data_IF_442858875945
#
_entry.id   IF_442858875945
#
_cell.length_a   1.000
_cell.length_b   1.000
_cell.length_c   1.000
_cell.angle_alpha   90.00
_cell.angle_beta   90.00
_cell.angle_gamma   90.00
#
_symmetry.space_group_name_H-M   'P 1'
#
loop_
_entity.id
_entity.type
_entity.pdbx_description
1 polymer ?
#
# COMPACT_ATOMS: atom_id res chain seq x y z
N UNK A 1 -9.17 16.25 6.02
CA UNK A 1 -8.99 17.39 4.43
C UNK A 1 -8.28 16.23 3.08
N UNK A 2 -9.22 16.24 2.23
CA UNK A 2 -8.44 15.42 0.89
C UNK A 2 -7.30 15.89 0.03
N UNK A 3 -5.88 15.22 0.06
CA UNK A 3 -5.03 15.23 -1.12
C UNK A 3 -5.69 15.28 -2.77
N UNK A 4 -4.64 16.49 -3.82
CA UNK A 4 -5.32 16.38 -5.12
C UNK A 4 -4.57 14.92 -5.34
N UNK A 5 -4.64 15.06 -6.67
CA UNK A 5 -4.59 13.19 -6.83
C UNK A 5 -2.75 13.89 -7.33
N UNK A 6 -2.43 14.87 -8.08
CA UNK A 6 -0.61 15.49 -7.87
C UNK A 6 -0.19 15.15 -6.35
N UNK A 7 -1.13 15.42 -5.34
CA UNK A 7 -0.50 15.50 -4.21
C UNK A 7 -0.33 13.82 -3.42
N UNK A 8 -1.32 13.12 -3.61
CA UNK A 8 -1.45 11.85 -3.35
C UNK A 8 -0.28 11.37 -3.77
N UNK A 9 -0.02 11.06 -5.30
CA UNK A 9 0.68 10.88 -6.23
C UNK A 9 2.51 10.71 -5.28
N UNK A 10 2.75 12.36 -5.21
CA UNK A 10 3.74 12.34 -4.69
C UNK A 10 4.45 11.72 -3.50
N UNK A 11 3.35 11.92 -2.43
CA UNK A 11 3.28 11.37 -1.44
C UNK A 11 3.61 9.69 -1.65
N UNK A 12 3.21 9.01 -2.29
CA UNK A 12 3.43 7.87 -2.73
C UNK A 12 4.35 7.35 -3.41
N UNK A 13 5.04 7.99 -4.29
CA UNK A 13 6.36 7.90 -4.71
C UNK A 13 7.55 8.35 -3.72
N UNK A 14 7.21 9.70 -2.77
CA UNK A 14 8.27 9.80 -1.72
C UNK A 14 8.38 8.19 -0.81
N UNK A 15 7.15 7.55 0.13
CA UNK A 15 6.91 6.84 0.69
C UNK A 15 7.77 5.32 -0.21
N UNK A 16 7.44 5.27 -1.07
CA UNK A 16 8.33 4.31 -2.47
C UNK A 16 9.20 4.08 -2.24
N UNK A 17 10.09 5.10 -2.43
CA UNK A 17 11.46 5.46 -2.98
C UNK A 17 12.36 4.99 -2.14
N UNK A 18 12.18 5.88 -0.34
CA UNK A 18 11.99 5.81 0.93
C UNK A 18 12.34 4.35 1.19
N UNK A 19 11.26 3.65 1.23
CA UNK A 19 11.34 2.56 1.69
C UNK A 19 12.36 1.22 0.97
N UNK A 20 12.62 1.42 -0.76
CA UNK A 20 13.76 1.16 -1.32
C UNK A 20 14.76 0.95 -0.70
N UNK A 21 15.38 2.36 -0.77
CA UNK A 21 16.51 3.10 -0.08
C UNK A 21 16.90 3.49 1.58
N UNK A 22 16.19 3.13 2.20
CA UNK A 22 16.15 3.04 3.78
C UNK A 22 16.40 4.66 4.37
N UNK A 23 16.61 5.80 3.38
CA UNK A 23 17.46 6.96 3.14
C UNK A 23 16.84 8.53 2.90
N UNK A 24 17.16 9.53 2.87
CA UNK A 24 16.46 10.57 2.61
C UNK A 24 16.36 11.02 1.33
N UNK A 25 15.14 10.90 0.89
CA UNK A 25 14.51 11.11 -0.80
C UNK A 25 14.87 12.69 -1.75
N UNK A 26 15.90 12.70 -2.48
CA UNK A 26 16.08 13.99 -2.73
C UNK A 26 14.66 14.30 -3.52
N UNK A 27 14.63 15.64 -3.98
CA UNK A 27 13.43 15.84 -4.59
C UNK A 27 13.52 15.26 -6.58
N UNK A 28 14.99 15.18 -7.01
CA UNK A 28 15.38 15.05 -8.52
C UNK A 28 15.42 13.64 -8.36
N UNK A 29 15.34 12.64 -7.20
CA UNK A 29 14.95 10.70 -7.31
C UNK A 29 13.36 10.53 -7.70
N UNK A 30 12.61 11.88 -6.97
CA UNK A 30 10.63 11.57 -7.13
C UNK A 30 10.69 12.35 -8.63
N UNK A 31 11.33 13.43 -9.30
CA UNK A 31 10.98 14.14 -10.53
C UNK A 31 11.29 13.51 -11.44
N UNK A 32 12.64 11.73 -11.14
CA UNK A 32 12.72 11.04 -12.29
C UNK A 32 11.53 10.27 -12.26
N UNK A 33 11.37 9.55 -11.86
CA UNK A 33 10.11 8.68 -11.17
C UNK A 33 9.00 9.17 -11.65
N UNK A 34 8.64 10.17 -11.41
CA UNK A 34 6.99 10.79 -11.98
C UNK A 34 7.30 11.53 -13.01
N UNK A 35 8.28 11.90 -14.13
CA UNK A 35 8.38 12.31 -14.84
C UNK A 35 8.26 13.87 -14.83
N UNK A 36 8.30 14.75 -14.21
CA UNK A 36 8.35 16.30 -13.53
C UNK A 36 9.93 16.90 -13.38
N UNK A 37 9.42 18.24 -13.36
CA UNK A 37 10.54 18.92 -12.45
C UNK A 37 10.75 18.92 -11.65
N UNK A 38 12.28 19.24 -10.75
CA UNK A 38 12.44 18.89 -9.56
C UNK A 38 12.14 20.20 -8.49
N UNK A 39 12.05 21.25 -9.17
CA UNK A 39 11.26 22.55 -8.69
C UNK A 39 9.82 22.00 -8.23
N UNK A 40 9.11 21.76 -9.63
CA UNK A 40 7.74 21.45 -9.34
C UNK A 40 7.40 20.50 -7.89
N UNK A 41 8.41 19.14 -7.51
CA UNK A 41 8.24 18.55 -6.55
C UNK A 41 8.83 19.15 -5.50
N UNK A 42 9.48 19.96 -5.23
CA UNK A 42 9.92 21.27 -4.31
C UNK A 42 8.67 21.57 -3.91
N UNK A 43 8.03 22.30 -4.65
CA UNK A 43 7.02 23.55 -4.32
C UNK A 43 5.93 22.10 -3.09
N UNK A 44 6.04 20.99 -4.16
CA UNK A 44 4.87 20.21 -3.53
C UNK A 44 4.88 19.65 -2.62
N UNK A 45 6.45 19.15 -2.27
CA UNK A 45 6.66 19.07 -0.84
C UNK A 45 6.66 19.76 0.28
N UNK A 46 6.87 21.02 -0.16
CA UNK A 46 6.66 22.30 0.41
C UNK A 46 5.38 21.93 1.33
N UNK A 47 4.44 22.20 0.69
CA UNK A 47 2.53 21.98 0.78
C UNK A 47 2.64 20.25 1.49
N UNK A 48 2.91 19.62 1.19
CA UNK A 48 3.17 18.24 1.64
C UNK A 48 3.63 18.02 3.48
N UNK A 49 4.67 18.92 3.33
CA UNK A 49 5.43 19.69 5.00
C UNK A 49 4.39 20.35 5.49
N UNK A 50 4.45 21.39 5.36
CA UNK A 50 2.79 22.42 5.69
C UNK A 50 1.58 21.40 6.00
N UNK A 51 1.53 20.16 5.88
CA UNK A 51 0.35 19.02 5.78
C UNK A 51 0.74 18.01 6.51
N UNK A 52 2.14 18.46 7.12
CA UNK A 52 2.56 17.36 8.60
C UNK A 52 2.85 16.11 7.81
N UNK A 53 2.75 15.73 6.53
CA UNK A 53 3.04 14.40 5.52
C UNK A 53 4.36 14.33 5.81
N UNK A 54 5.21 15.41 5.44
CA UNK A 54 6.47 15.56 5.03
C UNK A 54 7.38 16.02 6.05
N UNK A 55 8.75 15.39 6.21
CA UNK A 55 9.56 16.01 7.06
C UNK A 55 10.33 16.61 5.67
N UNK A 56 11.28 17.93 5.92
CA UNK A 56 12.64 18.42 5.40
C UNK A 56 13.70 18.17 5.49
N UNK A 57 14.84 17.76 5.06
CA UNK A 57 15.95 17.53 5.95
C UNK A 57 16.58 18.61 4.54
N UNK A 58 17.43 19.31 5.56
CA UNK A 58 18.51 20.51 4.79
C UNK A 58 20.14 20.14 4.34
N UNK A 59 20.70 20.58 3.95
CA UNK A 59 21.92 20.62 3.09
C UNK A 59 22.59 20.27 1.44
N UNK A 60 23.40 20.01 1.06
CA UNK A 60 23.54 19.52 -0.44
C UNK A 60 23.51 18.00 -0.66
N UNK A 61 22.74 17.12 0.36
CA UNK A 61 22.44 15.84 0.47
C UNK A 61 20.86 15.94 1.36
N UNK A 62 20.27 17.05 0.88
CA UNK A 62 18.80 17.39 1.82
C UNK A 62 17.90 16.86 0.68
N UNK A 63 16.66 16.41 1.27
CA UNK A 63 15.56 16.01 0.61
C UNK A 63 14.32 15.52 1.58
N UNK A 64 13.72 14.68 1.71
CA UNK A 64 12.29 14.53 2.02
C UNK A 64 12.06 13.10 2.99
N UNK A 65 11.63 13.08 3.95
CA UNK A 65 11.40 12.05 4.86
C UNK A 65 9.86 11.80 5.23
N UNK A 66 8.96 10.72 5.10
CA UNK A 66 8.08 10.55 5.49
C UNK A 66 7.48 10.48 6.93
N UNK A 67 6.48 10.99 7.11
CA UNK A 67 6.37 10.79 8.46
C UNK A 67 5.29 10.09 8.64
N UNK A 68 4.89 9.50 9.82
CA UNK A 68 3.82 8.24 10.34
C UNK A 68 2.50 9.32 9.77
N UNK A 69 2.32 10.49 10.12
CA UNK A 69 0.79 10.86 9.22
C UNK A 69 0.77 10.31 7.68
N UNK A 70 1.69 10.48 6.80
CA UNK A 70 1.55 9.95 5.73
C UNK A 70 1.37 8.97 5.58
N UNK A 71 1.67 7.67 6.19
CA UNK A 71 1.51 6.17 6.51
C UNK A 71 0.12 5.89 6.75
N UNK A 72 -0.57 7.04 7.89
CA UNK A 72 -2.33 6.75 8.18
C UNK A 72 -2.86 6.98 7.43
N UNK A 73 -2.04 8.40 6.72
CA UNK A 73 -3.37 9.20 5.22
C UNK A 73 -3.46 8.48 4.11
N UNK A 74 -1.98 7.59 3.11
CA UNK A 74 -2.50 6.46 2.77
C UNK A 74 -3.37 5.49 2.78
N UNK A 75 -3.22 4.90 3.95
CA UNK A 75 -4.28 3.73 4.69
C UNK A 75 -5.36 4.28 4.58
N UNK A 76 -5.61 5.85 5.01
CA UNK A 76 -7.07 5.93 4.80
C UNK A 76 -7.58 6.36 3.83
N UNK A 77 -6.82 7.05 2.70
CA UNK A 77 -7.02 6.95 1.06
C UNK A 77 -7.44 5.07 0.83
N UNK A 78 -6.52 4.22 0.96
CA UNK A 78 -6.65 2.94 0.69
C UNK A 78 -7.72 2.38 1.20
N UNK A 79 -8.34 2.34 2.06
CA UNK A 79 -10.11 1.86 2.61
C UNK A 79 -10.67 2.12 1.70
N UNK A 80 -10.67 3.07 0.76
CA UNK A 80 -11.63 3.62 -0.36
C UNK A 80 -11.12 2.97 -1.92
N UNK A 81 -9.81 1.98 -1.67
CA UNK A 81 -9.26 2.32 -3.36
C UNK A 81 -9.76 0.41 -3.71
N UNK A 82 -10.34 0.12 -4.29
CA UNK A 82 -10.16 -1.05 -5.09
C UNK A 82 -9.05 -2.55 -5.13
N UNK A 83 -9.21 -2.90 -3.64
CA UNK A 83 -8.54 -4.15 -2.81
C UNK A 83 -9.43 -4.77 -3.88
N UNK A 84 -8.74 -5.74 -4.33
CA UNK A 84 -9.36 -6.86 -4.81
C UNK A 84 -8.61 -8.53 -3.97
N UNK A 85 -9.91 -8.76 -2.90
CA UNK A 85 -9.54 -10.19 -2.32
C UNK A 85 -9.73 -11.43 -3.57
N UNK A 86 -8.55 -12.36 -3.35
CA UNK A 86 -8.93 -13.59 -4.69
C UNK A 86 -8.23 -14.99 -3.22
N UNK A 87 -9.35 -15.54 -3.70
CA UNK A 87 -9.08 -16.85 -2.91
C UNK A 87 -8.95 -17.80 -3.73
N UNK A 88 -7.70 -18.40 -3.45
CA UNK A 88 -7.42 -20.09 -4.50
C UNK A 88 -7.15 -19.46 -5.87
N UNK A 89 -7.05 -17.95 -5.90
CA UNK A 89 -6.76 -17.60 -7.35
C UNK A 89 -8.21 -17.15 -8.18
N UNK A 90 -9.53 -17.03 -7.58
CA UNK A 90 -10.08 -17.09 -7.96
C UNK A 90 -10.91 -15.22 -7.20
N UNK A 91 -11.03 -13.85 -7.85
CA UNK A 91 -11.76 -13.30 -6.96
C UNK A 91 -13.17 -13.14 -6.02
N UNK A 92 -12.83 -12.67 -5.67
CA UNK A 92 -14.38 -12.43 -3.92
C UNK A 92 -14.61 -11.33 -4.73
N UNK A 93 -15.96 -11.12 -5.38
CA UNK A 93 -16.56 -9.86 -5.69
C UNK A 93 -16.77 -8.75 -4.07
N UNK A 94 -17.71 -9.72 -3.30
CA UNK A 94 -18.23 -8.81 -2.64
C UNK A 94 -17.25 -8.93 -1.08
N UNK A 95 -15.98 -8.72 -0.97
CA UNK A 95 -14.79 -8.87 -0.55
C UNK A 95 -14.27 -7.78 -0.68
N UNK A 96 -14.57 -6.99 0.41
CA UNK A 96 -12.55 -5.63 0.26
C UNK A 96 -11.84 -5.93 1.69
N UNK A 97 -10.69 -5.21 1.74
CA UNK A 97 -9.65 -4.80 2.84
C UNK A 97 -9.98 -3.69 3.45
N UNK A 98 -10.46 -3.77 4.89
CA UNK A 98 -10.15 -2.40 6.11
C UNK A 98 -9.02 -1.94 6.39
N UNK A 99 -7.83 -3.21 6.67
CA UNK A 99 -6.89 -3.38 7.40
C UNK A 99 -6.26 -4.52 7.48
N UNK A 100 -5.20 -4.29 7.86
CA UNK A 100 -4.31 -5.10 7.51
C UNK A 100 -2.87 -4.75 9.01
N UNK A 101 -2.65 -6.01 9.50
CA UNK A 101 -1.93 -6.03 11.02
C UNK A 101 -1.16 -6.94 10.58
N UNK A 102 0.09 -6.16 10.72
CA UNK A 102 1.53 -6.86 10.19
C UNK A 102 2.14 -7.70 11.19
N UNK A 103 2.22 -8.94 11.66
CA UNK A 103 2.99 -8.96 13.00
C UNK A 103 4.12 -9.69 12.63
N UNK A 104 5.65 -9.08 12.67
CA UNK A 104 6.90 -9.63 12.24
C UNK A 104 7.91 -10.41 12.62
N UNK A 105 7.16 -10.94 13.92
CA UNK A 105 7.95 -11.99 15.00
C UNK A 105 7.73 -13.28 14.15
N UNK A 106 8.60 -13.61 14.19
CA UNK A 106 8.76 -14.80 13.43
C UNK A 106 7.57 -15.98 14.53
N UNK A 107 6.71 -16.67 13.81
CA UNK A 107 6.61 -16.55 12.28
C UNK A 107 5.77 -15.54 12.10
N UNK A 108 5.74 -15.27 10.65
CA UNK A 108 5.18 -14.06 10.18
C UNK A 108 3.69 -14.31 9.98
N UNK A 109 2.64 -13.28 10.73
CA UNK A 109 1.45 -13.42 10.96
C UNK A 109 1.09 -12.08 10.20
N UNK A 110 0.03 -12.57 9.83
CA UNK A 110 -1.00 -10.85 9.65
C UNK A 110 -2.13 -11.33 9.91
N UNK A 111 -3.18 -10.09 10.60
CA UNK A 111 -4.49 -10.18 10.53
C UNK A 111 -5.27 -8.87 9.40
N UNK A 112 -5.82 -9.70 8.62
CA UNK A 112 -6.62 -8.68 7.33
C UNK A 112 -8.24 -8.58 8.09
N UNK A 113 -8.44 -7.59 8.27
CA UNK A 113 -9.97 -7.11 8.55
C UNK A 113 -10.10 -6.86 7.17
N UNK A 114 -11.81 -7.41 6.90
CA UNK A 114 -12.66 -7.53 5.81
C UNK A 114 -13.58 -6.72 5.83
N UNK A 115 -14.42 -5.91 4.81
CA UNK A 115 -15.44 -5.13 4.68
C UNK A 115 -15.98 -6.76 3.46
N UNK A 116 -16.90 -7.58 4.58
CA UNK A 116 -17.67 -8.31 3.52
C UNK A 116 -17.87 -9.85 4.67
N UNK A 117 -18.17 -10.77 3.77
CA UNK A 117 -18.37 -12.23 3.98
C UNK A 117 -17.23 -12.37 4.69
N UNK A 118 -16.46 -13.12 6.21
CA UNK A 118 -15.75 -13.83 6.00
C UNK A 118 -15.98 -15.39 5.96
N UNK A 119 -17.34 -15.53 6.20
CA UNK A 119 -17.54 -17.28 5.68
C UNK A 119 -16.85 -17.70 4.26
N UNK A 120 -16.55 -17.12 3.40
CA UNK A 120 -16.14 -17.24 2.01
C UNK A 120 -14.79 -18.09 2.38
N UNK A 121 -13.82 -18.17 3.86
CA UNK A 121 -12.69 -18.49 3.71
C UNK A 121 -12.58 -19.32 4.54
N UNK A 122 -11.99 -20.37 4.23
CA UNK A 122 -11.70 -21.44 5.39
C UNK A 122 -10.13 -21.86 5.42
N UNK A 123 -9.96 -22.29 6.65
CA UNK A 123 -8.32 -22.77 7.13
C UNK A 123 -8.15 -23.78 5.94
N UNK A 124 -6.62 -23.27 5.87
CA UNK A 124 -6.29 -23.97 4.22
C UNK A 124 -5.90 -23.15 2.90
N UNK A 125 -7.31 -22.37 2.88
CA UNK A 125 -7.25 -20.90 1.64
C UNK A 125 -5.96 -20.70 1.64
N UNK A 126 -5.90 -20.39 0.01
CA UNK A 126 -4.76 -19.63 -0.05
C UNK A 126 -5.25 -18.34 -0.65
N UNK A 127 -4.69 -16.77 -0.26
CA UNK A 127 -5.22 -15.42 0.00
C UNK A 127 -4.13 -14.62 -0.83
N UNK A 128 -4.38 -13.84 -2.15
CA UNK A 128 -3.81 -12.84 -2.58
C UNK A 128 -5.00 -11.52 -2.41
N UNK A 129 -3.97 -10.44 -1.65
CA UNK A 129 -4.29 -9.81 -1.86
C UNK A 129 -3.70 -8.41 -2.79
N UNK A 130 -4.47 -7.41 -3.57
CA UNK A 130 -4.48 -6.72 -4.60
C UNK A 130 -5.04 -5.20 -4.56
N UNK A 131 -4.36 -4.37 -4.78
CA UNK A 131 -2.63 -3.75 -4.15
C UNK A 131 -2.88 -2.86 -2.79
N UNK A 132 -2.28 -3.62 -1.61
CA UNK A 132 -2.51 -2.89 -0.45
C UNK A 132 -1.95 -1.29 -0.23
N UNK A 133 -0.61 -0.91 -0.93
CA UNK A 133 -0.04 0.17 -0.99
C UNK A 133 0.33 -0.04 -1.99
N UNK A 134 1.42 0.92 -3.07
CA UNK A 134 2.59 0.63 -4.14
C UNK A 134 2.54 -0.42 -4.89
N UNK A 135 1.09 -0.61 -5.17
CA UNK A 135 1.10 -2.21 -6.41
C UNK A 135 1.78 -3.09 -5.38
N UNK A 136 1.86 -3.29 -4.22
CA UNK A 136 2.45 -4.76 -3.51
C UNK A 136 1.58 -5.37 -3.38
N UNK A 137 2.09 -6.91 -3.77
CA UNK A 137 0.80 -7.98 -2.93
C UNK A 137 1.00 -8.87 -1.94
N UNK A 138 -0.17 -9.26 -1.54
CA UNK A 138 0.03 -10.24 -0.11
C UNK A 138 -0.32 -11.30 -0.38
N UNK A 139 0.48 -12.42 -0.39
CA UNK A 139 0.25 -13.48 -0.46
C UNK A 139 0.52 -14.53 0.73
N UNK A 140 -0.66 -14.98 1.01
CA UNK A 140 -0.61 -15.41 2.78
C UNK A 140 -1.72 -16.89 2.61
N UNK A 141 -1.31 -17.81 3.76
CA UNK A 141 -2.63 -18.37 3.42
C UNK A 141 -3.12 -18.48 5.02
N UNK A 142 -4.63 -19.26 5.05
CA UNK A 142 -5.51 -18.67 6.22
C UNK A 142 -5.06 -19.80 7.68
N UNK A 143 -5.05 -19.80 8.52
CA UNK A 143 -4.52 -20.31 9.42
C UNK A 143 -5.79 -20.08 10.62
N UNK A 144 -6.68 -18.95 10.95
CA UNK A 144 -7.82 -18.77 11.55
C UNK A 144 -9.01 -18.15 11.11
N UNK A 145 -9.66 -17.59 11.94
CA UNK A 145 -10.75 -16.56 11.33
C UNK A 145 -11.90 -15.72 12.61
N UNK A 146 -11.73 -14.44 13.36
CA UNK A 146 -12.54 -14.71 13.86
C UNK A 146 -13.87 -13.52 13.17
N UNK A 147 -14.97 -13.95 13.22
CA UNK A 147 -16.37 -13.87 12.56
C UNK A 147 -16.76 -12.52 13.51
N UNK A 148 -16.70 -12.56 14.72
CA UNK A 148 -16.86 -11.09 15.91
C UNK A 148 -16.35 -10.08 14.92
N UNK A 149 -15.15 -10.08 14.79
CA UNK A 149 -14.33 -9.18 14.30
C UNK A 149 -14.41 -8.94 12.87
N UNK A 150 -15.01 -9.78 12.11
CA UNK A 150 -14.52 -9.71 10.73
C UNK A 150 -13.38 -9.84 9.85
N UNK A 151 -12.67 -10.43 10.60
CA UNK A 151 -11.58 -10.81 10.70
C UNK A 151 -10.30 -12.08 10.33
N UNK A 152 -9.95 -12.45 9.58
CA UNK A 152 -8.79 -13.54 9.30
C UNK A 152 -7.38 -13.48 9.53
N UNK A 153 -7.34 -14.84 10.36
CA UNK A 153 -5.34 -14.16 10.52
C UNK A 153 -4.69 -15.77 9.98
N UNK A 154 -3.61 -15.01 9.06
CA UNK A 154 -3.08 -15.68 7.60
C UNK A 154 -1.80 -15.84 8.19
N UNK A 155 -1.33 -16.77 7.70
CA UNK A 155 0.61 -16.82 7.52
C UNK A 155 1.29 -16.43 6.32
N UNK A 156 1.92 -15.16 6.49
CA UNK A 156 2.14 -15.19 5.10
C UNK A 156 3.47 -16.36 4.62
N UNK A 157 3.04 -16.28 3.38
CA UNK A 157 3.72 -17.22 2.36
C UNK A 157 5.05 -16.84 1.65
N UNK A 158 4.79 -15.84 1.30
CA UNK A 158 5.74 -14.96 0.67
C UNK A 158 6.13 -13.74 1.01
N UNK A 159 7.22 -12.83 2.11
CA UNK A 159 7.78 -11.96 2.27
C UNK A 159 8.23 -10.88 1.31
N UNK A 160 8.39 -11.59 0.23
CA UNK A 160 9.11 -10.82 -1.19
C UNK A 160 8.28 -9.74 -1.63
N UNK A 161 8.68 -8.71 -1.23
CA UNK A 161 7.50 -7.77 -2.13
C UNK A 161 7.36 -7.63 -3.48
N UNK A 162 6.60 -8.06 -4.15
CA UNK A 162 5.81 -8.58 -5.67
C UNK A 162 5.84 -6.96 -5.86
N UNK A 163 5.78 -6.24 -6.52
CA UNK A 163 5.05 -5.31 -7.40
C UNK A 163 4.26 -5.47 -8.71
N UNK A 164 3.81 -5.04 -8.63
CA UNK A 164 2.34 -5.57 -9.81
C UNK A 164 3.55 -4.85 -10.91
N UNK A 165 3.90 -5.80 -11.61
CA UNK A 165 4.13 -4.91 -13.04
C UNK A 165 3.05 -4.89 -14.31
N UNK A 166 3.04 -3.78 -15.09
CA UNK A 166 1.82 -3.80 -15.85
C UNK A 166 1.56 -5.03 -16.40
N UNK A 167 2.25 -6.34 -16.24
CA UNK A 167 2.00 -7.74 -17.48
C UNK A 167 1.33 -8.93 -16.77
N UNK A 168 1.24 -8.13 -14.89
CA UNK A 168 0.38 -9.11 -14.51
C UNK A 168 -0.99 -8.76 -13.52
N UNK A 169 -1.49 -8.05 -14.78
CA UNK A 169 -2.99 -7.55 -14.88
C UNK A 169 -3.60 -8.82 -15.59
N UNK A 170 -4.41 -9.80 -14.55
CA UNK A 170 -5.32 -10.79 -16.00
C UNK A 170 -6.15 -9.58 -16.41
N UNK A 171 -5.98 -9.66 -17.59
CA UNK A 171 -6.20 -9.01 -18.74
C UNK A 171 -7.99 -8.35 -18.68
N UNK A 172 -7.75 -6.66 -18.53
CA UNK A 172 -8.85 -5.95 -18.31
C UNK A 172 -8.91 -5.73 -20.34
N UNK A 173 -9.82 -7.01 -20.19
CA UNK A 173 -10.52 -7.26 -21.64
C UNK A 173 -11.51 -6.87 -21.27
N UNK A 174 -12.01 -5.29 -21.79
CA UNK A 174 -13.77 -4.90 -22.10
C UNK A 174 -14.47 -4.98 -20.90
N UNK A 175 -15.10 -4.01 -19.97
CA UNK A 175 -16.46 -3.21 -20.53
C UNK A 175 -16.39 -2.23 -19.70
N UNK A 176 -16.95 -1.26 -20.86
CA UNK A 176 -17.12 0.21 -20.64
C UNK A 176 -17.02 0.55 -18.86
#
# INVERSE_FOLDING_TARGET
MKLTHVQLKMLQHLIRIYHIQNDVVRAEDIAEKINRNSGTVRNQMAILKSLHLVRSVAGSRGGYLPTEAAYQHLHTTNKKSNTRVYKNGKKVEDVGVEDILLNTTKPLCSIIRLSGNTHEFNIGDTITVYPILFKQILDATVIGRDDTRSSIITKLTNSENRELTNNNLPTLSLMY
#
